data_IF_178207996928
#
_entry.id   IF_178207996928
#
_cell.length_a   1.000
_cell.length_b   1.000
_cell.length_c   1.000
_cell.angle_alpha   90.00
_cell.angle_beta   90.00
_cell.angle_gamma   90.00
#
_symmetry.space_group_name_H-M   'P 1'
#
loop_
_entity.id
_entity.type
_entity.pdbx_description
1 polymer ?
#
# COMPACT_ATOMS: atom_id res chain seq x y z
N UNK A 1 8.93 -3.26 -26.01
CA UNK A 1 7.72 -4.04 -25.09
C UNK A 1 6.95 -2.59 -24.24
N UNK A 2 5.99 -2.75 -24.27
CA UNK A 2 4.95 -1.48 -23.61
C UNK A 2 5.06 -2.10 -22.44
N UNK A 3 5.39 -0.75 -21.81
CA UNK A 3 5.36 -0.69 -20.06
C UNK A 3 3.73 -0.48 -19.67
N UNK A 4 3.46 -1.73 -19.30
CA UNK A 4 1.64 -1.09 -19.00
C UNK A 4 2.06 -0.45 -17.70
N UNK A 5 1.08 0.83 -18.03
CA UNK A 5 0.96 1.69 -16.98
C UNK A 5 0.91 1.23 -15.61
N UNK A 6 1.66 1.32 -14.75
CA UNK A 6 1.42 1.08 -13.28
C UNK A 6 0.19 1.83 -12.72
N UNK A 7 -0.79 0.80 -12.31
CA UNK A 7 -1.84 1.37 -11.64
C UNK A 7 -1.05 1.74 -9.90
N UNK A 8 -1.72 2.67 -9.43
CA UNK A 8 -1.02 2.95 -8.50
C UNK A 8 -0.57 2.06 -7.08
N UNK A 9 -2.10 0.79 -7.34
CA UNK A 9 -1.97 -0.34 -6.77
C UNK A 9 -0.85 -1.22 -7.09
N UNK A 10 -0.42 -1.30 -8.24
CA UNK A 10 1.00 -1.60 -8.24
C UNK A 10 2.36 -1.22 -8.38
N UNK A 11 1.95 -0.18 -8.08
CA UNK A 11 3.32 0.74 -7.82
C UNK A 11 3.30 0.50 -5.69
N UNK A 12 2.28 0.50 -5.25
CA UNK A 12 2.20 0.49 -3.85
C UNK A 12 2.87 -1.23 -3.53
N UNK A 13 2.25 -2.07 -4.15
CA UNK A 13 2.59 -3.29 -3.62
C UNK A 13 4.35 -3.48 -4.33
N UNK A 14 4.99 -2.76 -4.80
CA UNK A 14 6.37 -2.98 -5.71
C UNK A 14 7.09 -2.38 -4.42
N UNK A 15 6.77 -1.34 -3.41
CA UNK A 15 7.41 -0.91 -2.46
C UNK A 15 7.76 -1.81 -1.51
N UNK A 16 6.63 -3.06 -1.34
CA UNK A 16 7.15 -3.98 -0.64
C UNK A 16 7.83 -5.48 -0.67
N UNK A 17 8.05 -5.35 -2.13
CA UNK A 17 9.12 -6.31 -2.69
C UNK A 17 10.08 -6.53 -2.04
N UNK A 18 11.00 -5.56 -1.68
CA UNK A 18 12.38 -5.74 -0.64
C UNK A 18 12.05 -6.20 0.48
N UNK A 19 13.44 -5.97 0.88
CA UNK A 19 13.39 -6.54 2.38
C UNK A 19 13.59 -5.64 3.63
N UNK A 20 13.34 -4.65 3.36
CA UNK A 20 13.35 -3.39 3.77
C UNK A 20 12.43 -1.31 3.22
N UNK A 21 11.77 -1.11 3.98
CA UNK A 21 11.09 0.14 3.56
C UNK A 21 11.39 1.01 4.64
N UNK A 22 11.72 2.30 3.98
CA UNK A 22 12.04 3.12 5.65
C UNK A 22 12.69 2.37 6.74
N UNK A 23 13.93 1.92 6.66
CA UNK A 23 14.36 1.31 7.69
C UNK A 23 13.92 0.12 8.28
N UNK A 24 12.89 -0.02 8.34
CA UNK A 24 11.29 -0.73 8.72
C UNK A 24 11.56 -2.39 7.81
N UNK A 25 11.87 -3.55 8.38
CA UNK A 25 12.19 -4.97 8.01
C UNK A 25 10.48 -5.19 7.24
N UNK A 26 10.66 -5.70 6.35
CA UNK A 26 9.55 -6.02 5.32
C UNK A 26 9.56 -7.52 5.24
N UNK A 27 8.79 -7.95 6.04
CA UNK A 27 8.52 -9.56 6.29
C UNK A 27 7.37 -10.28 5.23
N UNK A 28 7.18 -11.68 5.24
CA UNK A 28 6.40 -12.60 4.08
C UNK A 28 4.66 -12.01 4.55
N UNK A 29 4.57 -11.80 5.88
CA UNK A 29 3.26 -11.41 6.03
C UNK A 29 2.52 -9.98 6.21
N UNK A 30 4.05 -9.02 5.73
CA UNK A 30 3.78 -7.76 5.53
C UNK A 30 2.79 -7.59 3.57
N UNK A 31 3.73 -8.44 3.13
CA UNK A 31 3.56 -8.25 2.07
C UNK A 31 1.78 -9.00 1.63
N UNK A 32 1.84 -9.66 2.20
CA UNK A 32 0.70 -10.37 2.05
C UNK A 32 -0.65 -9.54 2.33
N UNK A 33 -0.31 -9.29 3.47
CA UNK A 33 -1.53 -7.85 4.17
C UNK A 33 -1.27 -6.76 2.92
N UNK A 34 -0.54 -6.05 3.04
CA UNK A 34 -0.45 -4.86 1.73
C UNK A 34 -1.20 -5.04 0.54
N UNK A 35 -0.80 -6.66 -0.30
CA UNK A 35 -1.61 -6.93 -0.99
C UNK A 35 -2.84 -7.12 -1.21
N UNK A 36 -3.50 -7.57 0.33
CA UNK A 36 -5.05 -7.84 0.92
C UNK A 36 -5.63 -6.64 0.66
N UNK A 37 -4.86 -4.96 1.22
CA UNK A 37 -5.56 -4.14 1.73
C UNK A 37 -5.54 -3.43 -0.02
N UNK A 38 -4.13 -3.58 -0.87
CA UNK A 38 -4.61 -2.70 -2.11
C UNK A 38 -5.81 -3.57 -3.13
N UNK A 39 -5.46 -4.84 -2.89
CA UNK A 39 -7.06 -5.96 -3.76
C UNK A 39 -8.42 -5.87 -3.31
N UNK A 40 -8.18 -5.13 -1.71
CA UNK A 40 -9.80 -5.28 -1.43
C UNK A 40 -10.23 -3.64 -1.30
N UNK A 41 -9.85 -2.38 -1.81
CA UNK A 41 -9.63 -1.45 -1.61
C UNK A 41 -9.45 -0.32 -3.14
N UNK A 42 -10.58 0.59 -3.44
CA UNK A 42 -10.46 1.43 -4.55
C UNK A 42 -9.32 2.55 -4.17
N UNK A 43 -8.66 2.45 -4.25
CA UNK A 43 -7.61 3.37 -4.29
C UNK A 43 -8.29 4.94 -4.22
N UNK A 44 -8.77 5.07 -5.37
CA UNK A 44 -9.32 6.30 -6.02
C UNK A 44 -10.36 7.05 -4.93
N UNK A 45 -10.99 6.29 -4.23
CA UNK A 45 -12.27 6.26 -3.42
C UNK A 45 -11.40 6.86 -2.23
N UNK A 46 -10.04 6.05 -1.71
CA UNK A 46 -9.51 6.77 -0.65
C UNK A 46 -8.90 7.82 -0.35
N UNK A 47 -8.08 8.53 -1.79
CA UNK A 47 -7.60 9.53 -1.99
C UNK A 47 -7.81 10.80 -1.03
N UNK A 48 -9.52 10.99 -1.51
CA UNK A 48 -9.69 12.55 -0.96
C UNK A 48 -10.24 12.17 0.76
N UNK A 49 -10.29 10.97 0.94
CA UNK A 49 -10.30 10.79 2.45
C UNK A 49 -9.00 11.54 3.69
N UNK A 50 -9.44 11.63 4.33
CA UNK A 50 -8.23 12.19 5.65
C UNK A 50 -7.29 10.92 6.15
N UNK A 51 -6.47 10.88 6.60
CA UNK A 51 -5.43 9.86 6.66
C UNK A 51 -5.95 8.95 7.49
N UNK A 52 -6.41 8.96 8.93
CA UNK A 52 -7.06 8.65 9.49
C UNK A 52 -8.26 7.29 8.86
N UNK A 53 -8.89 7.96 8.49
CA UNK A 53 -10.08 7.19 7.07
C UNK A 53 -9.46 6.57 6.37
N UNK A 54 -8.34 6.68 5.93
CA UNK A 54 -7.61 5.68 4.58
C UNK A 54 -7.00 4.56 5.70
N UNK A 55 -6.71 4.76 6.99
CA UNK A 55 -5.98 3.65 7.44
C UNK A 55 -7.40 2.53 7.90
N UNK A 56 -8.37 3.18 8.56
CA UNK A 56 -9.29 2.57 8.87
C UNK A 56 -9.62 1.96 8.06
N UNK A 57 -10.21 2.16 6.42
CA UNK A 57 -10.46 1.38 5.36
C UNK A 57 -9.41 0.43 5.00
N UNK A 58 -8.52 0.18 5.11
CA UNK A 58 -6.94 -0.04 4.66
C UNK A 58 -7.14 -1.30 5.82
N UNK A 59 -7.27 -1.14 7.26
CA UNK A 59 -7.32 -2.41 8.29
C UNK A 59 -8.56 -2.70 8.37
N UNK A 60 -9.96 -2.65 7.98
CA UNK A 60 -11.35 -2.69 8.09
C UNK A 60 -11.12 -4.10 6.61
N UNK A 61 -10.82 -3.79 5.64
CA UNK A 61 -10.29 -4.73 4.23
C UNK A 61 -9.75 -5.72 4.81
N UNK A 62 -8.65 -5.35 5.65
CA UNK A 62 -7.47 -6.56 5.56
C UNK A 62 -8.39 -7.17 6.54
N UNK A 63 -8.91 -7.09 7.75
CA UNK A 63 -9.49 -7.45 8.78
C UNK A 63 -10.90 -8.35 8.49
N UNK A 64 -11.41 -8.24 7.66
CA UNK A 64 -12.34 -9.05 6.29
C UNK A 64 -12.10 -10.60 6.07
N UNK A 65 -10.38 -10.32 5.10
CA UNK A 65 -9.77 -11.36 4.82
C UNK A 65 -9.06 -12.25 5.85
N UNK A 66 -8.28 -11.29 6.91
CA UNK A 66 -7.29 -11.84 7.62
C UNK A 66 -7.69 -11.65 9.12
N UNK A 67 -9.08 -11.82 9.63
CA UNK A 67 -9.29 -11.46 11.09
C UNK A 67 -8.28 -11.83 12.30
N UNK A 68 -8.40 -11.18 12.80
CA UNK A 68 -7.31 -11.19 14.25
C UNK A 68 -5.36 -10.39 13.31
N UNK A 69 -5.20 -10.99 12.59
CA UNK A 69 -4.09 -10.31 12.10
C UNK A 69 -3.58 -9.27 12.60
N UNK A 70 -4.00 -7.89 11.93
CA UNK A 70 -3.51 -6.63 12.86
C UNK A 70 -3.05 -6.94 13.95
N UNK A 71 -4.33 -7.37 14.84
CA UNK A 71 -3.78 -7.24 16.14
C UNK A 71 -2.33 -8.27 16.99
N UNK A 72 -2.24 -8.97 16.33
CA UNK A 72 -1.06 -9.41 16.37
C UNK A 72 0.01 -9.29 16.06
N UNK A 73 0.06 -8.32 14.44
CA UNK A 73 1.32 -8.15 13.82
C UNK A 73 1.49 -6.55 13.90
N UNK A 74 1.72 -5.74 14.66
CA UNK A 74 2.29 -4.44 15.22
C UNK A 74 3.24 -4.20 13.48
N UNK A 75 3.93 -4.76 12.87
CA UNK A 75 4.29 -4.26 11.72
C UNK A 75 3.62 -3.91 10.47
N UNK A 76 2.65 -5.20 10.66
CA UNK A 76 1.27 -4.98 9.69
C UNK A 76 0.63 -4.30 9.82
N UNK A 77 0.17 -3.72 10.30
CA UNK A 77 -0.53 -2.62 11.09
C UNK A 77 0.08 -1.02 10.85
N UNK A 78 1.56 -0.85 11.21
CA UNK A 78 2.11 -0.08 10.69
C UNK A 78 2.66 0.22 9.39
N UNK A 79 3.18 -0.78 8.62
CA UNK A 79 2.73 -0.85 7.16
C UNK A 79 1.59 -0.15 6.58
N UNK A 80 0.14 -0.71 6.83
CA UNK A 80 -0.69 -0.05 6.20
C UNK A 80 -0.93 1.59 6.78
N UNK A 81 -0.36 1.85 8.04
CA UNK A 81 -0.38 3.23 8.40
C UNK A 81 0.30 3.87 7.30
N UNK A 82 1.44 3.29 7.03
CA UNK A 82 2.44 4.34 6.17
C UNK A 82 1.89 4.01 4.32
N UNK A 83 1.31 3.30 4.28
CA UNK A 83 0.77 2.89 3.13
C UNK A 83 -0.20 3.92 3.05
N UNK A 84 -1.33 4.37 4.02
CA UNK A 84 -2.73 5.62 3.95
C UNK A 84 -1.74 6.92 3.62
N UNK A 85 -0.44 7.20 3.81
CA UNK A 85 -0.17 8.61 4.16
C UNK A 85 0.49 8.65 2.52
N UNK A 86 1.28 7.55 2.43
CA UNK A 86 1.60 7.88 0.95
C UNK A 86 1.03 7.99 -0.30
N UNK A 87 -0.25 7.46 0.06
CA UNK A 87 -1.04 6.86 -0.73
C UNK A 87 -1.90 8.13 -1.97
N UNK A 88 -2.06 9.32 -1.59
CA UNK A 88 -2.24 10.48 -2.31
C UNK A 88 -1.11 10.55 -3.27
N UNK A 89 0.22 10.55 -2.86
CA UNK A 89 1.30 11.28 -3.01
C UNK A 89 1.57 10.70 -4.86
N UNK A 90 1.67 9.05 -4.31
CA UNK A 90 1.62 8.15 -4.97
C UNK A 90 0.44 7.72 -6.65
N UNK A 91 -0.36 8.25 -5.98
CA UNK A 91 -1.25 8.63 -7.13
C UNK A 91 -1.20 10.12 -7.74
N UNK A 92 -0.74 10.89 -7.40
CA UNK A 92 -0.73 12.34 -7.79
C UNK A 92 0.48 12.11 -9.02
N UNK A 93 1.56 11.40 -8.18
CA UNK A 93 2.71 11.27 -8.87
C UNK A 93 2.92 10.58 -10.39
N UNK A 94 2.59 10.99 -11.37
CA UNK A 94 3.17 10.73 -12.73
C UNK A 94 4.32 10.17 -12.75
N UNK A 95 5.14 8.96 -12.93
CA UNK A 95 6.57 9.38 -13.60
C UNK A 95 7.14 10.11 -14.56
N UNK A 96 7.89 10.90 -14.13
CA UNK A 96 9.15 11.43 -15.29
C UNK A 96 9.24 10.35 -15.99
N UNK A 97 8.85 10.03 -17.49
CA UNK A 97 9.07 9.33 -18.63
C UNK A 97 10.47 9.51 -18.53
N UNK A 98 11.35 8.14 -18.00
CA UNK A 98 12.92 7.85 -18.09
C UNK A 98 13.34 7.84 -19.76
N UNK A 99 12.83 8.73 -20.59
CA UNK A 99 13.30 8.51 -21.78
C UNK A 99 13.79 10.51 -22.21
N UNK A 100 14.14 10.72 -21.03
CA UNK A 100 14.57 12.26 -21.13
C UNK A 100 16.45 12.55 -20.74
N UNK A 101 17.29 11.18 -20.40
CA UNK A 101 18.72 11.36 -20.54
C UNK A 101 19.17 10.69 -21.40
#
# INVERSE_FOLDING_TARGET
MTATPLTAANRLTQEFEGAWRDDTPVFACCRKVVHTAVESTDALELVPQDATARVRALREAVEQEMPGHLDAHRCCAGHLADLAFDLPDLIASPEPDADDA
#
